data_IF_259140923237
#
_entry.id   IF_259140923237
#
_cell.length_a   1.000
_cell.length_b   1.000
_cell.length_c   1.000
_cell.angle_alpha   90.00
_cell.angle_beta   90.00
_cell.angle_gamma   90.00
#
_symmetry.space_group_name_H-M   'P 1'
#
loop_
_entity.id
_entity.type
_entity.pdbx_description
1 polymer ?
#
# COMPACT_ATOMS: atom_id res chain seq x y z
N UNK A 1 -16.53 5.33 17.62
CA UNK A 1 -15.52 5.67 16.76
C UNK A 1 -15.84 6.88 15.89
N UNK A 2 -14.54 8.03 16.27
CA UNK A 2 -14.72 9.14 16.33
C UNK A 2 -14.26 9.70 14.10
N UNK A 3 -15.58 10.40 13.74
CA UNK A 3 -15.03 10.59 12.86
C UNK A 3 -13.73 11.74 11.90
N UNK A 4 -13.49 12.57 13.31
CA UNK A 4 -11.85 13.00 13.04
C UNK A 4 -11.04 11.81 12.65
N UNK A 5 -11.27 11.12 13.43
CA UNK A 5 -10.02 8.94 13.47
C UNK A 5 -10.08 8.79 12.18
N UNK A 6 -11.51 8.23 11.82
CA UNK A 6 -11.56 7.62 10.36
C UNK A 6 -10.58 8.78 9.44
N UNK A 7 -10.71 9.76 9.53
CA UNK A 7 -10.29 11.17 8.40
C UNK A 7 -8.97 11.26 8.32
N UNK A 8 -8.37 11.17 9.36
CA UNK A 8 -6.98 11.18 10.15
C UNK A 8 -6.17 9.35 9.48
N UNK A 9 -7.00 8.65 9.75
CA UNK A 9 -6.43 7.19 9.18
C UNK A 9 -6.57 6.81 7.58
N UNK A 10 -7.44 7.96 6.98
CA UNK A 10 -7.80 7.99 5.39
C UNK A 10 -6.93 9.00 5.00
N UNK A 11 -6.31 10.08 5.20
CA UNK A 11 -5.41 10.95 4.86
C UNK A 11 -3.59 10.23 5.34
N UNK A 12 -3.37 9.68 6.55
CA UNK A 12 -2.52 9.00 6.71
C UNK A 12 -2.07 8.07 5.56
N UNK A 13 -3.46 7.07 5.55
CA UNK A 13 -3.09 5.89 4.28
C UNK A 13 -2.39 6.49 2.85
N UNK A 14 -3.18 7.54 2.63
CA UNK A 14 -2.73 8.84 1.09
C UNK A 14 -1.39 8.76 1.65
N UNK A 15 -0.76 9.60 1.89
CA UNK A 15 0.43 9.75 2.26
C UNK A 15 1.44 8.48 2.62
N UNK A 16 0.90 7.93 3.33
CA UNK A 16 1.90 7.04 3.30
C UNK A 16 2.03 6.00 1.76
N UNK A 17 0.99 5.69 1.53
CA UNK A 17 0.83 4.95 -0.27
C UNK A 17 1.42 5.70 -0.80
N UNK A 18 1.23 6.99 -1.16
CA UNK A 18 2.28 7.63 -2.18
C UNK A 18 3.92 7.94 -1.91
N UNK A 19 4.21 8.03 -0.85
CA UNK A 19 5.33 8.20 -0.50
C UNK A 19 5.95 6.21 -0.68
N UNK A 20 5.68 5.77 -0.56
CA UNK A 20 5.53 4.18 -0.91
C UNK A 20 6.41 4.39 -2.07
N UNK A 21 5.02 4.54 -3.40
CA UNK A 21 5.55 4.35 -4.70
C UNK A 21 6.86 5.47 -4.94
N UNK A 22 7.10 6.72 -4.38
CA UNK A 22 8.46 7.53 -4.21
C UNK A 22 8.97 6.55 -4.15
N UNK A 23 9.36 5.76 -3.10
CA UNK A 23 10.51 4.73 -2.78
C UNK A 23 10.69 3.37 -3.66
N UNK A 24 9.83 3.25 -4.34
CA UNK A 24 9.86 2.31 -4.95
C UNK A 24 10.75 2.87 -6.06
N UNK A 25 10.26 3.92 -6.86
CA UNK A 25 10.47 4.72 -7.99
C UNK A 25 12.02 4.60 -7.93
N UNK A 26 12.41 5.29 -6.04
CA UNK A 26 13.89 5.57 -6.19
C UNK A 26 14.69 3.65 -6.13
N UNK A 27 14.15 2.78 -6.14
CA UNK A 27 14.73 1.77 -5.96
C UNK A 27 14.77 1.06 -7.84
N UNK A 28 14.61 1.19 -8.17
CA UNK A 28 14.16 0.85 -9.32
C UNK A 28 14.73 1.51 -10.07
N UNK A 29 15.28 2.68 -9.70
CA UNK A 29 15.95 4.00 -10.54
C UNK A 29 17.85 3.08 -9.64
N UNK A 30 17.85 2.58 -9.38
CA UNK A 30 19.40 2.21 -8.73
C UNK A 30 19.82 2.78 -7.22
N UNK A 31 18.82 3.56 -6.60
CA UNK A 31 19.12 3.66 -5.25
C UNK A 31 18.89 2.78 -3.94
N UNK A 32 19.74 2.44 -3.29
CA UNK A 32 20.00 2.15 -2.19
C UNK A 32 18.79 2.29 -1.17
N UNK A 33 17.83 1.57 -0.93
CA UNK A 33 16.64 1.73 0.26
C UNK A 33 16.59 0.48 1.49
N UNK A 34 16.50 1.03 2.12
CA UNK A 34 15.64 -0.24 3.41
C UNK A 34 14.95 -1.04 2.77
N UNK A 35 15.06 -2.83 3.16
CA UNK A 35 14.31 -3.28 3.00
C UNK A 35 12.83 -3.47 3.23
N UNK A 36 12.61 -2.77 4.79
CA UNK A 36 12.08 -2.76 5.64
C UNK A 36 11.15 -1.48 5.07
N UNK A 37 11.20 -0.30 4.39
CA UNK A 37 10.75 0.90 4.03
C UNK A 37 9.52 1.00 3.33
N UNK A 38 9.43 -0.15 2.83
CA UNK A 38 8.19 -0.37 2.16
C UNK A 38 7.55 -1.89 2.57
N UNK A 39 6.13 -2.12 3.42
CA UNK A 39 5.61 -3.44 3.83
C UNK A 39 4.80 -3.79 2.97
N UNK A 40 5.36 -5.15 2.75
CA UNK A 40 5.51 -6.22 1.70
C UNK A 40 3.71 -6.23 1.30
N UNK A 41 3.07 -6.64 2.93
CA UNK A 41 2.19 -7.48 3.18
C UNK A 41 1.12 -6.38 3.61
N UNK A 42 -0.14 -6.51 2.64
CA UNK A 42 -1.29 -5.04 3.24
C UNK A 42 -1.76 -5.34 4.05
N UNK A 43 -1.78 -6.21 5.10
CA UNK A 43 -2.80 -6.50 6.01
C UNK A 43 -1.64 -6.29 7.53
N UNK A 44 -0.51 -6.07 7.20
CA UNK A 44 0.79 -5.53 7.98
C UNK A 44 0.83 -4.15 8.22
N UNK A 45 0.43 -3.62 7.36
CA UNK A 45 0.23 -2.02 6.76
C UNK A 45 -0.29 -1.45 8.15
N UNK A 46 0.20 0.21 8.46
CA UNK A 46 -0.76 0.53 9.61
C UNK A 46 -2.34 0.87 9.26
N UNK A 47 -2.54 0.99 7.81
CA UNK A 47 -3.74 1.03 6.60
C UNK A 47 -4.44 0.01 7.42
N UNK A 48 -3.93 -0.92 6.85
CA UNK A 48 -4.43 -2.48 6.44
C UNK A 48 -4.54 -3.08 7.82
N UNK A 49 -3.92 -2.71 8.86
CA UNK A 49 -3.96 -3.00 10.49
C UNK A 49 -5.86 -2.46 10.57
N UNK A 50 -5.79 -1.11 10.54
CA UNK A 50 -6.80 -0.37 10.87
C UNK A 50 -8.06 -0.99 9.98
N UNK A 51 -8.18 -1.15 8.69
CA UNK A 51 -8.80 -1.74 7.75
C UNK A 51 -9.58 -2.75 7.98
N UNK A 52 -8.53 -3.48 8.14
CA UNK A 52 -9.73 -4.97 8.50
C UNK A 52 -10.11 -5.50 9.94
N UNK A 53 -9.72 -4.06 10.94
CA UNK A 53 -10.09 -4.05 12.52
C UNK A 53 -11.45 -3.10 12.46
N UNK A 54 -11.23 -1.51 12.95
CA UNK A 54 -12.16 -0.49 13.42
C UNK A 54 -12.70 -0.19 12.21
N UNK A 55 -12.14 0.17 10.87
CA UNK A 55 -12.76 0.39 9.72
C UNK A 55 -14.32 -0.63 9.02
N UNK A 56 -14.25 -1.77 9.98
CA UNK A 56 -15.22 -3.04 9.68
C UNK A 56 -16.36 -2.20 9.95
N UNK A 57 -16.03 -1.95 11.50
CA UNK A 57 -17.32 -0.93 12.18
C UNK A 57 -18.26 0.11 11.34
N UNK A 58 -17.77 0.89 10.12
CA UNK A 58 -18.49 1.01 9.38
C UNK A 58 -19.53 0.53 8.14
N UNK A 59 -19.30 -0.72 8.15
CA UNK A 59 -20.08 -1.22 7.38
C UNK A 59 -21.87 -1.43 8.51
N UNK A 60 -21.71 -1.08 9.56
CA UNK A 60 -22.57 -1.34 9.68
C UNK A 60 -23.58 0.05 9.89
N UNK A 61 -22.96 1.18 8.83
CA UNK A 61 -23.34 2.09 8.84
C UNK A 61 -24.71 2.71 8.31
N UNK A 62 -26.12 3.06 7.84
CA UNK A 62 -27.35 2.89 7.15
C UNK A 62 -26.40 3.94 6.13
N UNK A 63 -26.86 3.73 4.92
CA UNK A 63 -26.81 4.40 3.18
C UNK A 63 -25.61 4.18 3.15
N UNK A 64 -25.13 2.85 3.38
CA UNK A 64 -23.96 2.57 2.75
C UNK A 64 -22.59 3.60 2.40
N UNK A 65 -21.98 4.25 3.03
CA UNK A 65 -20.86 4.95 2.84
C UNK A 65 -19.36 4.56 2.25
N UNK A 66 -19.67 3.19 2.76
CA UNK A 66 -18.75 2.37 2.51
C UNK A 66 -18.94 0.93 1.36
N UNK A 67 -19.56 1.54 0.39
CA UNK A 67 -19.46 1.22 -1.28
C UNK A 67 -18.32 1.08 -1.82
N UNK A 68 -17.28 2.08 -1.27
CA UNK A 68 -16.06 2.52 -1.72
C UNK A 68 -14.66 1.35 -0.84
N UNK A 69 -15.34 0.46 -0.09
CA UNK A 69 -14.31 -0.15 0.68
C UNK A 69 -13.78 -1.39 -0.01
N UNK A 70 -14.96 -2.01 -0.54
CA UNK A 70 -14.36 -3.14 -1.04
C UNK A 70 -13.36 -3.32 -2.46
N UNK A 71 -13.68 -1.43 -3.10
CA UNK A 71 -12.75 -1.35 -4.56
C UNK A 71 -11.62 -0.93 -3.60
N UNK A 72 -11.37 -0.11 -2.74
CA UNK A 72 -10.39 0.68 -1.71
C UNK A 72 -9.20 -0.59 -1.12
N UNK A 73 -10.21 -1.87 -0.66
CA UNK A 73 -9.37 -3.45 -0.03
C UNK A 73 -8.16 -3.77 -1.51
N UNK A 74 -9.33 -3.96 -2.22
CA UNK A 74 -8.55 -4.89 -3.86
C UNK A 74 -7.67 -4.08 -4.38
N UNK A 75 -7.59 -2.52 -4.83
CA UNK A 75 -6.84 -1.55 -5.20
C UNK A 75 -5.61 -1.81 -3.66
N UNK A 76 -6.04 -1.84 -2.63
CA UNK A 76 -4.68 -1.81 -1.11
C UNK A 76 -3.86 -3.07 -1.77
N UNK A 77 -4.72 -4.09 -1.89
CA UNK A 77 -3.86 -5.17 -1.82
C UNK A 77 -3.00 -5.62 -2.97
N UNK A 78 -3.44 -5.03 -4.47
CA UNK A 78 -2.74 -4.63 -5.73
C UNK A 78 -1.56 -4.43 -5.55
N UNK A 79 -2.06 -2.86 -5.28
CA UNK A 79 -0.69 -1.91 -4.74
C UNK A 79 0.25 -2.75 -4.05
N UNK A 80 0.00 -3.91 -3.26
CA UNK A 80 1.14 -4.59 -2.03
C UNK A 80 1.86 -5.72 -2.85
N UNK A 81 0.58 -6.31 -3.43
CA UNK A 81 0.85 -7.77 -4.84
C UNK A 81 1.96 -7.17 -5.49
N UNK A 82 1.63 -5.92 -6.18
CA UNK A 82 2.62 -5.28 -7.23
C UNK A 82 4.24 -5.23 -6.96
N UNK A 83 4.38 -4.78 -5.49
CA UNK A 83 4.97 -4.07 -4.59
C UNK A 83 5.82 -5.78 -4.50
N UNK A 84 5.14 -6.75 -4.10
CA UNK A 84 6.12 -7.78 -3.74
C UNK A 84 6.96 -8.27 -4.86
N UNK A 85 6.54 -7.96 -6.11
CA UNK A 85 7.08 -8.43 -7.50
C UNK A 85 8.55 -7.64 -7.31
N UNK A 86 8.24 -6.35 -7.30
CA UNK A 86 9.34 -5.55 -7.05
C UNK A 86 10.15 -6.14 -6.30
N UNK A 87 9.98 -6.16 -5.27
CA UNK A 87 10.65 -6.94 -4.11
C UNK A 87 11.47 -8.06 -3.88
N UNK A 88 10.92 -9.03 -4.89
CA UNK A 88 11.52 -9.66 -5.18
C UNK A 88 12.63 -10.50 -5.70
N UNK A 89 12.40 -8.86 -7.00
CA UNK A 89 13.88 -8.62 -7.98
C UNK A 89 14.66 -8.23 -7.14
N UNK A 90 14.42 -7.18 -6.03
CA UNK A 90 15.63 -6.69 -5.13
C UNK A 90 16.41 -7.26 -4.14
N UNK A 91 15.74 -7.52 -3.25
CA UNK A 91 15.57 -8.32 -2.21
C UNK A 91 15.37 -9.43 -2.11
N UNK A 92 14.95 -10.55 -2.69
CA UNK A 92 15.13 -12.25 -2.88
C UNK A 92 15.91 -12.76 -3.32
N UNK A 93 16.99 -13.03 -2.69
CA UNK A 93 18.24 -13.36 -4.03
C UNK A 93 18.18 -14.85 -4.11
N UNK A 94 18.17 -15.66 -5.02
CA UNK A 94 17.75 -17.21 -5.42
C UNK A 94 18.69 -18.01 -4.27
N UNK A 95 19.96 -17.69 -4.05
CA UNK A 95 20.54 -18.70 -3.46
C UNK A 95 21.39 -18.14 -2.31
N UNK A 96 19.89 -18.57 -1.51
CA UNK A 96 20.23 -19.66 0.24
C UNK A 96 21.53 -20.27 0.05
N UNK A 97 22.77 -19.88 -0.43
CA UNK A 97 23.56 -20.90 -0.69
C UNK A 97 24.80 -20.37 0.12
N UNK A 98 25.53 -21.29 0.61
CA UNK A 98 26.36 -20.84 2.11
C UNK A 98 27.68 -19.84 1.37
N UNK A 99 27.67 -20.38 0.23
CA UNK A 99 28.97 -19.22 -0.76
C UNK A 99 28.20 -17.60 -0.66
N UNK A 100 27.25 -17.43 -0.70
CA UNK A 100 26.79 -15.67 -1.02
C UNK A 100 27.02 -15.11 0.16
N UNK A 101 26.89 -15.62 1.53
CA UNK A 101 27.08 -14.91 2.80
C UNK A 101 28.67 -15.15 2.61
N UNK A 102 29.75 -15.19 2.20
CA UNK A 102 31.00 -15.55 2.27
C UNK A 102 31.54 -13.99 1.38
N UNK A 103 30.85 -13.66 0.48
CA UNK A 103 31.59 -13.08 -0.70
C UNK A 103 30.68 -11.41 -0.47
N UNK A 104 29.56 -11.73 0.10
CA UNK A 104 28.83 -9.97 0.34
C UNK A 104 28.66 -9.33 -1.59
N UNK A 105 28.39 -9.99 -2.47
CA UNK A 105 27.76 -9.67 -3.51
C UNK A 105 26.65 -9.74 -3.54
N UNK A 106 26.38 -8.03 -3.71
CA UNK A 106 24.90 -7.51 -4.38
C UNK A 106 24.92 -8.35 -5.34
N UNK A 107 23.44 -9.24 -5.79
CA UNK A 107 23.35 -9.89 -7.03
C UNK A 107 23.11 -8.67 -7.96
N UNK A 108 23.70 -8.41 -8.91
CA UNK A 108 23.76 -7.79 -9.57
C UNK A 108 22.68 -7.77 -10.74
N UNK A 109 21.62 -7.28 -10.73
CA UNK A 109 20.20 -6.82 -11.53
C UNK A 109 20.70 -6.96 -13.01
N UNK A 110 20.03 -8.13 -13.34
CA UNK A 110 20.52 -7.92 -15.19
C UNK A 110 19.24 -7.21 -15.42
N UNK A 111 19.57 -6.54 -17.07
CA UNK A 111 18.64 -5.55 -17.86
C UNK A 111 17.18 -6.09 -17.90
N UNK A 112 17.33 -7.51 -17.97
CA UNK A 112 16.03 -8.26 -18.13
C UNK A 112 14.88 -7.65 -16.58
N UNK A 113 15.98 -8.00 -16.14
CA UNK A 113 14.94 -7.95 -14.40
C UNK A 113 14.62 -6.41 -14.33
N UNK A 114 15.53 -5.72 -14.01
CA UNK A 114 15.56 -3.77 -14.78
C UNK A 114 13.88 -3.66 -15.05
N UNK A 115 13.96 -3.99 -16.48
CA UNK A 115 12.53 -4.20 -17.25
C UNK A 115 11.64 -4.59 -16.79
N UNK A 116 11.84 -5.75 -16.40
CA UNK A 116 10.54 -6.24 -15.38
C UNK A 116 10.11 -5.14 -14.36
N UNK A 117 11.03 -4.77 -13.63
CA UNK A 117 10.79 -4.14 -12.48
C UNK A 117 10.05 -3.02 -12.78
N UNK A 118 10.72 -2.12 -13.36
CA UNK A 118 9.74 -0.80 -14.42
C UNK A 118 8.80 -1.04 -14.63
N UNK A 119 8.10 -2.30 -15.36
CA UNK A 119 6.67 -2.50 -15.60
C UNK A 119 6.23 -2.71 -14.69
N UNK A 120 6.43 -3.45 -13.74
CA UNK A 120 5.61 -3.93 -12.53
C UNK A 120 5.71 -1.91 -11.68
N UNK A 121 6.71 -1.23 -11.96
CA UNK A 121 6.47 0.40 -11.11
C UNK A 121 5.51 0.83 -11.91
N UNK A 122 5.28 0.69 -12.93
CA UNK A 122 3.79 1.87 -13.97
C UNK A 122 2.92 0.75 -13.54
N UNK A 123 2.46 0.01 -13.22
CA UNK A 123 1.16 -0.66 -13.22
C UNK A 123 1.37 -0.72 -11.62
N UNK A 124 2.32 -0.86 -10.31
CA UNK A 124 1.69 0.30 -8.93
C UNK A 124 1.70 1.80 -8.85
N UNK A 125 2.14 2.72 -9.91
CA UNK A 125 1.75 4.22 -9.90
C UNK A 125 0.52 3.86 -10.48
N UNK A 126 -0.50 3.33 -11.49
CA UNK A 126 -1.63 3.60 -11.54
C UNK A 126 -2.29 2.89 -11.13
N UNK A 127 -2.40 1.96 -10.19
CA UNK A 127 -3.08 1.53 -8.83
C UNK A 127 -3.19 2.70 -7.59
N UNK A 128 -1.90 3.02 -7.25
CA UNK A 128 -1.90 4.33 -6.47
C UNK A 128 -2.82 5.24 -6.69
N UNK A 129 -2.64 5.36 -8.09
CA UNK A 129 -3.20 6.99 -8.35
C UNK A 129 -4.97 6.56 -8.16
N UNK A 130 -5.14 5.05 -8.44
CA UNK A 130 -6.91 4.51 -8.73
C UNK A 130 -7.36 4.40 -7.06
N UNK A 131 -6.47 3.77 -5.79
CA UNK A 131 -6.40 3.83 -4.26
C UNK A 131 -6.43 5.16 -4.32
N UNK A 132 -5.97 6.05 -4.59
CA UNK A 132 -5.93 7.49 -4.00
C UNK A 132 -7.13 8.25 -4.00
N UNK A 133 -7.86 8.20 -5.19
CA UNK A 133 -9.03 8.41 -5.89
C UNK A 133 -10.09 7.92 -5.01
N UNK A 134 -10.51 6.91 -4.53
CA UNK A 134 -11.08 6.03 -3.98
C UNK A 134 -10.87 6.66 -2.59
N UNK A 135 -9.87 6.45 -1.79
CA UNK A 135 -9.85 7.07 -0.60
C UNK A 135 -10.11 8.55 -0.32
N UNK A 136 -10.01 9.49 -1.76
CA UNK A 136 -10.45 10.85 -1.57
C UNK A 136 -11.84 10.41 -1.95
N UNK A 137 -12.59 9.27 -2.49
CA UNK A 137 -14.24 9.32 -2.46
C UNK A 137 -15.05 9.28 -1.23
N UNK A 138 -14.24 7.98 -0.23
CA UNK A 138 -14.33 7.96 0.99
C UNK A 138 -14.01 8.84 2.31
N UNK A 139 -13.33 9.88 1.35
CA UNK A 139 -13.24 11.31 2.69
C UNK A 139 -14.40 12.04 2.94
N UNK A 140 -14.72 12.12 1.42
CA UNK A 140 -15.66 13.08 1.37
C UNK A 140 -17.18 12.79 1.38
N UNK A 141 -17.56 11.31 1.60
CA UNK A 141 -18.71 10.58 2.10
C UNK A 141 -18.83 10.86 3.29
N UNK A 142 -17.48 10.59 3.95
CA UNK A 142 -17.42 10.08 5.49
C UNK A 142 -17.25 11.98 5.90
N UNK A 143 -17.18 13.07 5.51
CA UNK A 143 -16.89 14.42 5.80
C UNK A 143 -19.01 14.93 5.73
N UNK A 144 -19.47 13.93 5.10
CA UNK A 144 -20.73 14.20 4.13
C UNK A 144 -21.48 14.16 5.87
N UNK A 145 -21.38 12.99 5.99
CA UNK A 145 -22.10 11.94 7.26
C UNK A 145 -22.16 13.05 8.31
N UNK A 146 -23.72 12.89 9.43
CA UNK A 146 -23.45 13.99 10.67
C UNK A 146 -22.90 12.94 11.87
N UNK A 147 -21.87 14.07 12.96
CA UNK A 147 -21.31 13.20 13.71
C UNK A 147 -22.20 12.76 14.72
N UNK A 148 -23.71 12.41 15.03
CA UNK A 148 -24.08 11.57 15.45
C UNK A 148 -24.34 10.42 15.00
N UNK A 149 -23.95 10.01 13.60
CA UNK A 149 -24.20 9.02 12.91
C UNK A 149 -23.04 7.66 13.18
N UNK A 150 -21.79 8.59 13.77
CA UNK A 150 -21.00 7.98 14.26
C UNK A 150 -20.85 7.32 15.66
N UNK A 151 -21.56 8.53 16.31
CA UNK A 151 -21.53 8.26 17.93
C UNK A 151 -22.46 6.99 18.29
N UNK A 152 -23.32 6.30 17.03
CA UNK A 152 -24.06 5.28 17.53
C UNK A 152 -22.96 3.69 17.25
N UNK A 153 -21.68 4.09 16.60
CA UNK A 153 -20.54 2.86 15.91
C UNK A 153 -19.79 2.04 17.38
#
# INVERSE_FOLDING_TARGET
>A
MEKSEILEQLRAAKAAHINWVQRAKLLISGFQIDESSIPVNSTQCQFGKWFYTDAQKLNAMQNNPVECMSTIEQLHFDLHDIYLNIYKIYYETESKGFFSKIFGKKKKINEDAKELAQKYYQNMEEVSKKLVAEINRMERRIVAISDKEFASL
#
